data_IF_864513763771
#
_entry.id   IF_864513763771
#
_cell.length_a   1.000
_cell.length_b   1.000
_cell.length_c   1.000
_cell.angle_alpha   90.00
_cell.angle_beta   90.00
_cell.angle_gamma   90.00
#
_symmetry.space_group_name_H-M   'P 1'
#
loop_
_entity.id
_entity.type
_entity.pdbx_description
1 polymer ?
#
# COMPACT_ATOMS: atom_id res chain seq x y z
N UNK A 1 2.42 11.90 -15.79
CA UNK A 1 1.99 13.08 -14.54
C UNK A 1 3.59 13.36 -14.18
N UNK A 2 3.64 14.26 -13.40
CA UNK A 2 5.10 14.98 -13.04
C UNK A 2 5.48 14.80 -11.47
N UNK A 3 3.92 14.60 -10.73
CA UNK A 3 3.68 14.27 -9.46
C UNK A 3 2.35 13.34 -9.35
N UNK A 4 2.21 12.41 -8.23
CA UNK A 4 0.98 12.25 -7.70
C UNK A 4 1.11 12.43 -6.16
N UNK A 5 -0.27 12.62 -5.33
CA UNK A 5 -0.38 12.77 -4.40
C UNK A 5 -1.66 12.77 -4.11
N UNK A 6 -1.41 11.49 -2.72
CA UNK A 6 -2.52 10.84 -2.23
C UNK A 6 -3.06 12.14 -1.15
N UNK A 7 -3.84 12.76 -0.70
CA UNK A 7 -4.13 14.50 -0.41
C UNK A 7 -4.65 13.75 0.83
N UNK A 8 -5.70 12.97 1.04
CA UNK A 8 -6.77 12.49 2.32
C UNK A 8 -7.64 11.41 1.98
N UNK A 9 -7.97 11.13 3.09
CA UNK A 9 -9.14 9.90 3.74
C UNK A 9 -10.10 10.70 4.22
N UNK A 10 -11.61 10.37 3.31
CA UNK A 10 -12.75 10.43 4.19
C UNK A 10 -13.17 9.75 4.22
N UNK A 11 -14.12 8.91 5.31
CA UNK A 11 -15.44 7.89 5.15
C UNK A 11 -14.58 6.68 4.67
N UNK A 12 -13.82 6.26 5.11
CA UNK A 12 -12.93 5.20 4.65
C UNK A 12 -12.71 5.50 2.81
N UNK A 13 -12.80 6.56 2.46
CA UNK A 13 -12.44 7.04 0.82
C UNK A 13 -11.23 7.95 0.52
N UNK A 14 -9.87 7.14 -0.01
CA UNK A 14 -9.04 8.01 -0.30
C UNK A 14 -9.51 8.95 -1.44
N UNK A 15 -8.57 9.82 -1.73
CA UNK A 15 -8.31 10.78 -2.59
C UNK A 15 -7.19 11.21 -3.28
N UNK A 16 -6.46 11.73 -4.40
CA UNK A 16 -5.87 12.10 -5.06
C UNK A 16 -5.87 12.90 -5.45
N UNK A 17 -4.40 13.74 -6.29
CA UNK A 17 -4.28 14.19 -7.20
C UNK A 17 -3.07 14.44 -8.13
N UNK A 18 -2.94 14.59 -9.08
CA UNK A 18 -2.42 14.16 -10.01
C UNK A 18 -1.47 15.43 -10.65
N UNK A 19 -0.25 15.91 -10.94
CA UNK A 19 0.33 16.96 -11.15
C UNK A 19 0.61 16.78 -13.05
N UNK A 20 0.51 17.40 -13.43
CA UNK A 20 0.87 17.26 -15.04
C UNK A 20 1.38 18.39 -15.37
N UNK A 21 3.07 18.05 -15.99
CA UNK A 21 3.33 19.44 -16.96
C UNK A 21 2.52 19.37 -18.48
N UNK A 22 1.86 20.17 -19.11
CA UNK A 22 1.21 20.71 -20.03
C UNK A 22 2.08 21.39 -21.05
N UNK A 23 3.39 21.30 -21.12
CA UNK A 23 3.78 21.99 -22.05
C UNK A 23 4.36 23.51 -21.50
N UNK A 24 4.96 23.10 -20.22
CA UNK A 24 5.30 24.36 -19.37
C UNK A 24 4.19 24.67 -18.35
N UNK A 25 3.10 24.02 -18.66
CA UNK A 25 2.12 24.57 -17.78
C UNK A 25 1.99 23.63 -16.50
N UNK A 26 1.85 23.72 -15.40
CA UNK A 26 1.37 23.15 -14.52
C UNK A 26 -0.12 23.13 -14.14
N UNK A 27 -0.70 21.85 -14.58
CA UNK A 27 -1.94 21.38 -13.85
C UNK A 27 -2.33 20.85 -12.86
N UNK A 28 -3.11 21.06 -11.92
CA UNK A 28 -3.80 20.22 -11.40
C UNK A 28 -4.52 19.44 -11.63
N UNK A 29 -5.00 18.09 -11.32
CA UNK A 29 -6.23 17.49 -11.66
C UNK A 29 -6.47 16.53 -11.00
N UNK A 30 -7.85 16.73 -10.06
CA UNK A 30 -8.64 15.67 -9.41
C UNK A 30 -8.48 14.04 -9.80
N UNK A 31 -8.22 12.87 -9.20
CA UNK A 31 -8.16 11.48 -9.73
C UNK A 31 -8.67 10.73 -8.34
N UNK A 32 -9.07 9.63 -9.09
CA UNK A 32 -9.29 8.60 -7.44
C UNK A 32 -7.72 8.29 -7.81
N UNK A 33 -7.59 7.56 -6.61
CA UNK A 33 -6.31 7.02 -5.73
C UNK A 33 -5.87 5.70 -7.15
N UNK A 34 -6.41 4.97 -7.33
CA UNK A 34 -6.66 3.55 -8.07
C UNK A 34 -5.97 4.32 -9.90
N UNK A 35 -6.62 5.21 -10.50
CA UNK A 35 -6.36 5.58 -11.48
C UNK A 35 -4.77 6.72 -11.38
N UNK A 36 -4.79 7.40 -10.56
CA UNK A 36 -3.61 8.30 -10.22
C UNK A 36 -1.97 6.78 -10.13
N UNK A 37 -2.37 6.28 -9.62
CA UNK A 37 -1.36 4.67 -9.30
C UNK A 37 -0.84 4.08 -9.73
N UNK A 38 -1.93 4.06 -11.22
CA UNK A 38 -2.17 3.24 -12.44
C UNK A 38 -1.27 3.99 -13.32
N UNK A 39 -1.51 5.13 -13.56
CA UNK A 39 -0.37 5.98 -14.35
C UNK A 39 1.28 6.35 -13.97
N UNK A 40 1.00 6.18 -12.32
CA UNK A 40 2.30 6.38 -11.81
C UNK A 40 3.45 5.55 -12.19
N UNK A 41 2.96 3.97 -11.51
CA UNK A 41 3.59 2.89 -12.14
C UNK A 41 4.00 2.89 -13.59
N UNK A 42 2.60 3.47 -14.73
CA UNK A 42 3.44 3.15 -15.88
C UNK A 42 4.04 4.06 -16.46
N UNK A 43 4.65 5.31 -16.14
CA UNK A 43 5.22 6.14 -16.30
C UNK A 43 6.47 6.59 -15.58
N UNK A 44 6.71 5.99 -14.02
CA UNK A 44 8.02 5.78 -13.48
C UNK A 44 7.26 7.30 -12.68
N UNK A 45 6.48 7.61 -12.42
CA UNK A 45 6.17 9.06 -11.61
C UNK A 45 6.34 8.69 -10.27
N UNK A 46 7.07 9.54 -9.57
CA UNK A 46 6.92 9.24 -7.61
C UNK A 46 5.93 9.69 -7.71
N UNK A 47 5.24 8.78 -6.30
CA UNK A 47 4.24 9.23 -5.78
C UNK A 47 4.15 9.30 -4.08
N UNK A 48 3.39 10.59 -3.51
CA UNK A 48 3.60 10.65 -2.37
C UNK A 48 1.99 10.93 -1.59
N UNK A 49 1.91 10.56 -0.27
CA UNK A 49 0.99 11.23 0.44
C UNK A 49 1.29 12.84 1.48
N UNK A 50 0.25 13.04 1.83
CA UNK A 50 0.05 14.12 2.67
C UNK A 50 0.33 13.38 3.80
N UNK A 51 1.58 13.93 4.80
CA UNK A 51 1.24 13.61 6.48
C UNK A 51 -0.16 12.64 7.35
N UNK A 52 -0.89 14.30 6.69
CA UNK A 52 -2.54 13.54 7.70
C UNK A 52 -2.63 11.72 7.39
N UNK A 53 -2.51 11.77 6.11
CA UNK A 53 -3.17 10.32 5.27
C UNK A 53 -2.26 9.63 6.10
N UNK A 54 -0.98 9.63 6.55
CA UNK A 54 -0.23 8.19 6.91
C UNK A 54 -0.48 8.65 8.00
N UNK A 55 -0.69 9.39 9.31
CA UNK A 55 -0.98 9.77 10.03
C UNK A 55 -2.82 8.87 10.53
N UNK A 56 -3.25 9.31 9.89
CA UNK A 56 -4.60 8.80 10.12
C UNK A 56 -4.77 7.47 9.57
N UNK A 57 -4.01 6.57 8.59
CA UNK A 57 -4.24 5.65 7.66
C UNK A 57 -3.20 4.96 7.40
N UNK A 58 -1.73 5.50 7.78
CA UNK A 58 -0.46 4.63 7.93
C UNK A 58 -0.41 3.34 8.54
N UNK A 59 0.45 2.54 8.01
CA UNK A 59 0.36 1.10 8.66
C UNK A 59 2.01 0.97 9.25
N UNK A 60 2.17 0.88 10.10
CA UNK A 60 3.94 0.44 10.48
C UNK A 60 3.77 -0.81 9.65
N UNK A 61 4.65 -1.56 8.67
CA UNK A 61 4.99 -2.65 9.14
C UNK A 61 6.18 -2.98 9.96
N UNK A 62 6.29 -3.62 10.72
CA UNK A 62 7.45 -3.97 11.45
C UNK A 62 8.34 -5.31 10.49
N UNK A 63 9.22 -5.07 9.81
CA UNK A 63 10.37 -5.78 9.31
C UNK A 63 10.58 -6.89 9.97
N UNK A 64 9.87 -7.70 10.29
CA UNK A 64 9.74 -8.90 11.10
C UNK A 64 10.90 -10.08 10.14
N UNK A 65 12.23 -9.72 10.75
CA UNK A 65 13.25 -10.88 9.81
C UNK A 65 12.88 -12.37 9.55
N UNK A 66 13.36 -12.66 8.32
CA UNK A 66 12.79 -14.06 8.18
C UNK A 66 12.89 -15.14 9.09
N UNK A 67 14.10 -14.42 10.16
CA UNK A 67 14.15 -15.41 11.16
C UNK A 67 12.77 -15.20 12.55
N UNK A 68 12.15 -14.55 12.46
CA UNK A 68 11.02 -14.39 13.25
C UNK A 68 9.91 -14.99 12.29
N UNK A 69 9.67 -15.55 10.97
CA UNK A 69 8.72 -16.03 10.56
C UNK A 69 9.20 -17.00 10.31
N UNK A 70 10.17 -18.17 10.77
CA UNK A 70 10.88 -19.48 10.20
C UNK A 70 10.48 -20.08 11.51
N UNK A 71 11.06 -18.98 13.03
CA UNK A 71 10.67 -19.15 14.26
C UNK A 71 9.10 -19.39 14.71
N UNK A 72 8.27 -18.51 14.13
CA UNK A 72 6.68 -18.86 14.77
C UNK A 72 6.51 -19.77 13.48
N UNK A 73 6.71 -20.32 12.04
CA UNK A 73 6.70 -21.77 11.66
C UNK A 73 6.97 -23.15 12.61
N UNK A 74 8.21 -22.76 13.21
CA UNK A 74 8.46 -23.95 13.91
C UNK A 74 7.62 -23.83 15.14
N UNK A 75 6.90 -22.91 15.61
CA UNK A 75 6.05 -23.21 16.98
C UNK A 75 4.87 -23.54 16.44
N UNK A 76 4.25 -23.57 15.09
CA UNK A 76 3.32 -23.91 14.60
C UNK A 76 3.38 -25.10 14.61
N UNK A 77 4.75 -26.01 13.88
CA UNK A 77 4.71 -26.84 13.64
C UNK A 77 5.08 -27.93 15.18
N UNK A 78 5.23 -27.56 16.20
CA UNK A 78 5.23 -28.53 17.36
C UNK A 78 4.08 -28.50 18.02
N UNK A 79 3.24 -27.55 17.57
CA UNK A 79 1.60 -27.29 17.87
C UNK A 79 0.87 -28.53 17.26
N UNK A 80 1.25 -28.35 16.27
CA UNK A 80 0.39 -29.39 15.17
C UNK A 80 0.22 -31.20 14.61
N UNK A 81 -0.61 -31.75 14.83
CA UNK A 81 -0.51 -32.80 14.91
C UNK A 81 -0.54 -33.84 13.70
N UNK A 82 -0.22 -35.07 13.30
CA UNK A 82 -0.41 -35.83 12.34
C UNK A 82 -1.56 -35.91 11.92
N UNK A 83 -2.47 -36.05 12.83
CA UNK A 83 -4.20 -36.25 12.52
C UNK A 83 -4.76 -34.72 11.78
N UNK A 84 -4.03 -33.50 11.70
CA UNK A 84 -4.58 -32.40 11.60
C UNK A 84 -4.51 -32.03 10.21
N UNK A 85 -3.21 -33.18 9.70
CA UNK A 85 -2.79 -33.17 8.23
C UNK A 85 -3.98 -34.37 7.42
N UNK A 86 -4.30 -35.54 8.09
CA UNK A 86 -4.74 -36.25 7.58
C UNK A 86 -6.83 -36.17 6.85
N UNK A 87 -7.10 -34.84 7.72
CA UNK A 87 -8.65 -34.32 7.21
C UNK A 87 -9.68 -35.68 8.08
N UNK A 88 -10.85 -35.32 8.34
CA UNK A 88 -12.01 -36.40 8.81
C UNK A 88 -12.47 -36.42 7.29
N UNK A 89 -12.77 -37.54 7.05
CA UNK A 89 -13.69 -38.54 5.99
C UNK A 89 -14.61 -38.37 6.18
#
# INVERSE_FOLDING_TARGET
ATRVTITEMRDSVYFADLEIDAGGREVHISSRPSDAIALAARTGTPVFALEAVMDDAGVEFEDESEEAEVDRFRKMLEEVTVEDFLGED
#
